data_IF_761192413208
#
_entry.id   IF_761192413208
#
_cell.length_a   1.000
_cell.length_b   1.000
_cell.length_c   1.000
_cell.angle_alpha   90.00
_cell.angle_beta   90.00
_cell.angle_gamma   90.00
#
_symmetry.space_group_name_H-M   'P 1'
#
loop_
_entity.id
_entity.type
_entity.pdbx_description
1 polymer ?
#
# COMPACT_ATOMS: atom_id res chain seq x y z
N UNK A 1 -15.33 -5.82 -12.35
CA UNK A 1 -13.86 -5.42 -12.11
C UNK A 1 -12.82 -6.28 -13.12
N UNK A 2 -11.95 -6.09 -14.42
CA UNK A 2 -11.21 -6.55 -14.97
C UNK A 2 -9.86 -6.26 -14.45
N UNK A 3 -9.29 -7.00 -13.90
CA UNK A 3 -7.99 -6.42 -13.40
C UNK A 3 -7.16 -5.85 -14.48
N UNK A 4 -7.46 -5.68 -15.63
CA UNK A 4 -7.11 -4.77 -16.83
C UNK A 4 -7.65 -3.88 -16.77
N UNK A 5 -8.76 -3.33 -16.01
CA UNK A 5 -9.56 -2.40 -16.07
C UNK A 5 -8.87 -1.06 -14.99
N UNK A 6 -8.45 -0.09 -14.96
CA UNK A 6 -8.24 1.34 -14.77
C UNK A 6 -9.09 1.37 -14.00
N UNK A 7 -9.17 2.51 -12.28
CA UNK A 7 -7.55 2.59 -11.85
C UNK A 7 -7.31 1.17 -11.19
N UNK A 8 -6.33 1.50 -11.31
CA UNK A 8 -5.30 0.15 -10.55
C UNK A 8 -4.12 0.91 -9.41
N UNK A 9 -3.40 0.01 -8.87
CA UNK A 9 -2.26 0.32 -8.15
C UNK A 9 -1.25 -0.92 -7.51
N UNK A 10 0.20 -0.77 -8.01
CA UNK A 10 0.91 -1.88 -7.38
C UNK A 10 1.58 -0.98 -5.62
N UNK A 11 1.38 -1.20 -5.04
CA UNK A 11 2.27 -0.77 -3.35
C UNK A 11 3.02 -1.76 -2.62
N UNK A 12 4.58 -1.25 -2.55
CA UNK A 12 5.09 -2.28 -2.02
C UNK A 12 5.71 -1.29 -1.03
N UNK A 13 5.56 -1.87 0.18
CA UNK A 13 6.25 -1.88 1.68
C UNK A 13 7.39 -1.99 0.93
N UNK A 14 8.45 -1.33 1.66
CA UNK A 14 10.07 -1.14 1.39
C UNK A 14 10.65 -1.92 2.59
N UNK A 15 11.37 -3.00 2.43
CA UNK A 15 11.80 -3.43 3.73
C UNK A 15 11.05 -4.37 4.96
N UNK A 16 9.90 -4.67 4.14
CA UNK A 16 8.56 -5.09 4.91
C UNK A 16 9.23 -7.04 3.95
N UNK A 17 9.01 -8.00 4.80
CA UNK A 17 8.80 -9.04 4.81
C UNK A 17 7.64 -9.48 4.43
N UNK A 18 7.17 -10.94 4.36
CA UNK A 18 5.66 -11.15 4.03
C UNK A 18 5.16 -11.48 5.18
N UNK A 19 5.39 -11.46 5.95
CA UNK A 19 4.80 -11.65 7.73
C UNK A 19 4.56 -10.04 8.27
N UNK A 20 5.40 -8.97 7.72
CA UNK A 20 4.92 -7.91 8.10
C UNK A 20 3.65 -7.29 8.01
N UNK A 21 2.56 -8.17 7.23
CA UNK A 21 1.20 -7.58 6.99
C UNK A 21 0.49 -8.27 8.40
N UNK A 22 1.16 -9.15 8.86
CA UNK A 22 0.49 -9.34 10.05
C UNK A 22 0.85 -8.92 11.14
N UNK A 23 0.44 -9.35 12.81
CA UNK A 23 0.78 -9.08 14.08
C UNK A 23 2.34 -9.38 14.60
N UNK A 24 2.89 -10.25 14.04
CA UNK A 24 3.89 -10.90 14.48
C UNK A 24 4.98 -11.55 13.43
N UNK A 25 6.22 -11.20 13.17
CA UNK A 25 7.16 -12.05 12.14
C UNK A 25 7.55 -13.32 12.64
N UNK A 26 7.94 -14.27 11.51
CA UNK A 26 7.92 -15.70 11.67
C UNK A 26 9.23 -16.07 11.59
N UNK A 27 10.13 -17.00 12.12
CA UNK A 27 11.23 -17.57 12.14
C UNK A 27 10.98 -18.30 11.00
N UNK A 28 10.46 -19.29 10.25
CA UNK A 28 10.19 -19.20 9.24
C UNK A 28 10.52 -18.70 7.43
N UNK A 29 10.45 -17.54 7.98
CA UNK A 29 10.30 -16.87 6.84
C UNK A 29 12.15 -16.42 6.72
N UNK A 30 12.84 -16.89 5.70
CA UNK A 30 14.30 -16.93 5.12
C UNK A 30 15.03 -15.45 5.16
N UNK A 31 13.57 -13.96 4.78
CA UNK A 31 13.74 -12.75 4.58
C UNK A 31 13.60 -12.44 5.55
N UNK A 32 14.55 -11.77 6.44
CA UNK A 32 14.31 -10.74 7.66
C UNK A 32 14.24 -9.34 7.12
N UNK A 33 12.91 -8.93 7.74
CA UNK A 33 12.32 -7.42 7.34
C UNK A 33 13.61 -6.87 8.03
N UNK A 34 13.79 -5.37 7.57
CA UNK A 34 14.57 -4.42 7.35
C UNK A 34 13.86 -3.12 8.01
N UNK A 35 12.67 -2.64 8.26
CA UNK A 35 11.58 -2.37 8.34
C UNK A 35 10.80 -2.76 9.84
N UNK A 36 10.51 -1.89 10.54
CA UNK A 36 9.83 -2.71 11.86
C UNK A 36 8.45 -2.84 11.69
N UNK A 37 7.96 -3.82 12.65
CA UNK A 37 6.68 -4.79 12.02
C UNK A 37 5.96 -3.38 12.32
N UNK A 38 5.91 -3.00 13.57
CA UNK A 38 4.29 -1.52 13.85
C UNK A 38 4.36 -0.72 12.32
N UNK A 39 5.92 -0.73 12.15
CA UNK A 39 5.71 0.31 10.99
C UNK A 39 5.17 -0.14 9.46
N UNK A 40 5.37 -1.15 9.35
CA UNK A 40 4.94 -2.23 8.11
C UNK A 40 3.13 -2.40 8.39
N UNK A 41 2.97 -3.15 9.47
CA UNK A 41 1.82 -2.99 9.77
C UNK A 41 0.76 -1.86 9.47
N UNK A 42 1.18 -0.99 10.24
CA UNK A 42 0.88 0.40 10.00
C UNK A 42 0.34 0.56 8.61
N UNK A 43 1.75 1.17 7.20
CA UNK A 43 1.89 0.77 6.28
C UNK A 43 0.68 0.40 5.19
N UNK A 44 0.74 -0.77 5.62
CA UNK A 44 -0.45 -2.23 4.88
C UNK A 44 -1.98 -1.50 5.69
N UNK A 45 -2.25 -1.13 6.33
CA UNK A 45 -3.25 -0.95 6.95
C UNK A 45 -3.87 0.48 6.43
N UNK A 46 -3.13 1.76 6.40
CA UNK A 46 -3.38 2.93 6.05
C UNK A 46 -3.15 2.54 4.59
N UNK A 47 -2.12 2.32 3.52
CA UNK A 47 -2.53 2.10 2.44
C UNK A 47 -3.93 1.14 2.19
N UNK A 48 -4.16 -0.12 2.60
CA UNK A 48 -5.60 -0.48 2.20
C UNK A 48 -6.51 0.07 2.94
N UNK A 49 -6.97 1.18 3.68
CA UNK A 49 -7.75 2.31 4.30
C UNK A 49 -8.22 2.79 3.12
N UNK A 50 -7.41 3.38 2.93
CA UNK A 50 -7.30 4.88 1.70
C UNK A 50 -7.81 3.95 0.51
N UNK A 51 -7.27 3.24 -0.20
CA UNK A 51 -7.74 2.40 -1.36
C UNK A 51 -9.06 2.23 -1.56
N UNK A 52 -9.52 1.83 0.03
CA UNK A 52 -10.87 1.46 0.05
C UNK A 52 -11.59 2.36 0.35
N UNK A 53 -11.36 3.81 0.81
CA UNK A 53 -12.29 5.16 0.71
C UNK A 53 -12.53 5.61 -0.24
N UNK A 54 -11.49 5.53 -1.37
CA UNK A 54 -11.41 6.13 -2.30
C UNK A 54 -12.35 5.31 -3.11
N UNK A 55 -12.34 4.18 -3.07
CA UNK A 55 -13.35 3.48 -4.23
C UNK A 55 -14.65 2.66 -3.72
N UNK A 56 -14.83 2.97 -2.31
CA UNK A 56 -16.20 2.67 -1.82
C UNK A 56 -17.23 3.81 -1.07
N UNK A 57 -16.62 5.39 -0.77
CA UNK A 57 -16.82 6.31 -0.59
C UNK A 57 -16.79 7.17 -0.86
N UNK A 58 -15.99 7.11 -2.60
CA UNK A 58 -15.61 7.97 -2.88
C UNK A 58 -14.89 9.36 -2.53
N UNK A 59 -13.92 9.08 -2.06
CA UNK A 59 -13.15 9.74 -1.09
C UNK A 59 -11.89 10.34 -1.75
N UNK A 60 -12.39 11.82 -2.10
CA UNK A 60 -11.04 12.33 -3.25
C UNK A 60 -9.53 11.92 -2.84
N UNK A 61 -9.68 13.00 -1.57
CA UNK A 61 -8.67 12.80 -1.02
C UNK A 61 -7.62 11.76 -0.90
N UNK A 62 -8.52 10.47 -0.61
CA UNK A 62 -7.65 9.52 -0.42
C UNK A 62 -7.52 8.79 -1.81
N UNK A 63 -8.24 8.98 -2.81
CA UNK A 63 -7.81 8.62 -4.13
C UNK A 63 -6.34 9.23 -4.47
N UNK A 64 -6.30 10.64 -4.61
CA UNK A 64 -5.28 11.75 -4.90
C UNK A 64 -4.23 11.28 -3.72
N UNK A 65 -4.47 10.83 -2.58
CA UNK A 65 -2.90 9.74 -2.25
C UNK A 65 -2.84 8.17 -2.30
N UNK A 66 -3.31 7.72 -3.03
CA UNK A 66 -3.44 6.34 -3.26
C UNK A 66 -2.69 6.47 -4.52
N UNK A 67 -3.20 7.42 -5.27
CA UNK A 67 -2.43 7.73 -7.02
C UNK A 67 -1.51 8.77 -7.87
N UNK A 68 -1.70 9.55 -6.62
CA UNK A 68 -0.44 10.38 -6.69
C UNK A 68 0.43 11.20 -6.37
N UNK A 69 0.24 10.83 -4.70
CA UNK A 69 0.70 11.86 -3.66
C UNK A 69 1.73 11.24 -2.74
N UNK A 70 1.10 9.83 -2.20
CA UNK A 70 1.25 8.98 -0.82
C UNK A 70 2.72 8.19 -1.29
N UNK A 71 3.13 8.38 -2.21
CA UNK A 71 4.53 7.59 -2.43
C UNK A 71 5.67 8.22 -1.59
N UNK A 72 5.15 9.65 -2.48
CA UNK A 72 6.25 11.40 -1.62
C UNK A 72 6.01 11.15 -0.82
N UNK A 73 4.77 10.99 0.36
CA UNK A 73 4.79 11.33 2.03
C UNK A 73 5.21 10.10 2.58
N UNK A 74 5.26 8.96 2.18
CA UNK A 74 5.35 7.68 3.05
C UNK A 74 6.84 7.20 2.44
N UNK A 75 7.82 7.41 3.63
CA UNK A 75 8.91 7.16 2.63
C UNK A 75 9.34 5.55 3.07
N UNK A 76 8.88 4.76 3.45
CA UNK A 76 8.80 3.47 3.42
C UNK A 76 7.60 2.53 2.18
N UNK A 77 7.09 3.25 1.40
CA UNK A 77 6.65 3.25 0.20
C UNK A 77 6.73 3.61 -0.82
N UNK A 78 7.25 2.54 -2.08
CA UNK A 78 6.78 2.63 -3.54
C UNK A 78 5.22 2.11 -4.33
N UNK A 79 5.09 3.12 -4.92
CA UNK A 79 3.52 2.99 -6.09
C UNK A 79 3.94 3.07 -7.46
N UNK A 80 3.21 2.18 -7.65
CA UNK A 80 3.27 2.29 -9.59
C UNK A 80 1.91 2.16 -10.07
N UNK A 81 1.61 3.43 -10.19
CA UNK A 81 -0.24 3.66 -10.48
C UNK A 81 -0.93 3.69 -11.83
N UNK A 82 -2.02 3.20 -12.12
CA UNK A 82 -2.61 3.49 -13.71
C UNK A 82 -3.96 3.86 -13.60
N UNK A 83 -4.21 5.23 -14.11
CA UNK A 83 -5.74 6.06 -13.86
C UNK A 83 -6.29 5.96 -15.02
N UNK A 84 -7.32 6.14 -15.37
CA UNK A 84 -7.83 6.32 -16.32
C UNK A 84 -7.28 7.80 -17.18
N UNK A 85 -7.41 7.64 -18.56
CA UNK A 85 -6.85 8.64 -19.31
C UNK A 85 -7.96 9.50 -18.94
N UNK A 86 -7.53 10.53 -18.57
CA UNK A 86 -8.46 11.95 -18.15
C UNK A 86 -9.26 12.61 -19.69
#
# INVERSE_FOLDING_TARGET
>A
MNVQDTPKALIAVEGANHYSITNQDSDRDPILPTLDQTLATEAFGRWGGLFLRSHLLHDQDAFDYVYSTGDNLDPNVSVISQTPLG
#
